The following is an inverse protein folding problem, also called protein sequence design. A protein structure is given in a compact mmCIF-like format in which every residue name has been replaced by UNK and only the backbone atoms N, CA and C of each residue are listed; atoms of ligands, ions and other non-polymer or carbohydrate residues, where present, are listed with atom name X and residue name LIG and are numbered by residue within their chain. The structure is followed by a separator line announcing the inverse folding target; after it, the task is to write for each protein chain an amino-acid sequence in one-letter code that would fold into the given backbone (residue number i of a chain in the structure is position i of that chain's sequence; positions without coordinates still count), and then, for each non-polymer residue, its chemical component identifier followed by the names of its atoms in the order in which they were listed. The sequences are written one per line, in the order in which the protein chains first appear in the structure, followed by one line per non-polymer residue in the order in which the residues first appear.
data_IF_657738281891
#
_entry.id   IF_657738281891
#
_cell.length_a   1.000
_cell.length_b   1.000
_cell.length_c   1.000
_cell.angle_alpha   90.00
_cell.angle_beta   90.00
_cell.angle_gamma   90.00
#
_symmetry.space_group_name_H-M   'P 1'
#
loop_
_entity.id
_entity.type
_entity.pdbx_description
1 polymer ?
#
# COMPACT_ATOMS: atom_id res chain seq x y z
N UNK A 1 12.39 0.26 -7.81
CA UNK A 1 11.90 0.59 -6.06
C UNK A 1 10.03 0.10 -6.16
N UNK A 2 10.25 -0.99 -5.03
CA UNK A 2 8.72 -1.41 -5.25
C UNK A 2 8.45 -0.48 -4.05
N UNK A 3 7.85 0.72 -4.12
CA UNK A 3 7.21 1.95 -3.26
C UNK A 3 6.42 1.67 -2.47
N UNK A 4 5.54 0.25 -2.84
CA UNK A 4 4.09 -0.01 -2.05
C UNK A 4 3.78 -1.29 -2.20
N UNK A 5 3.26 -1.86 -1.43
CA UNK A 5 2.42 -2.85 -1.04
C UNK A 5 1.80 -3.42 -2.37
N UNK A 6 1.91 -4.73 -3.11
CA UNK A 6 1.18 -5.00 -4.39
C UNK A 6 -0.11 -6.20 -3.76
N UNK A 7 -1.06 -5.81 -4.47
CA UNK A 7 -2.13 -6.97 -3.63
C UNK A 7 -1.97 -7.94 -4.54
N UNK A 8 -1.78 -7.53 -6.07
CA UNK A 8 -2.23 -8.86 -6.88
C UNK A 8 -0.58 -10.06 -6.60
N UNK A 9 0.08 -9.09 -6.42
CA UNK A 9 1.19 -9.97 -6.46
C UNK A 9 0.92 -11.00 -4.73
N UNK A 10 0.67 -10.25 -3.71
CA UNK A 10 0.18 -11.00 -2.67
C UNK A 10 -0.62 -12.41 -3.19
N UNK A 11 -2.08 -12.07 -3.36
CA UNK A 11 -2.84 -12.69 -3.97
C UNK A 11 -2.27 -14.46 -5.11
N UNK A 12 -1.03 -13.29 -5.74
CA UNK A 12 -0.15 -14.59 -6.75
C UNK A 12 0.59 -15.50 -5.93
N UNK A 13 1.19 -15.00 -4.70
CA UNK A 13 1.97 -15.92 -4.05
C UNK A 13 1.23 -16.71 -3.26
N UNK A 14 0.13 -16.04 -3.27
CA UNK A 14 -1.27 -17.44 -2.54
C UNK A 14 -1.03 -17.33 -0.82
N UNK A 15 -0.10 -16.88 0.15
CA UNK A 15 0.11 -16.46 1.26
C UNK A 15 0.25 -15.37 2.11
N UNK A 16 0.16 -15.26 3.24
CA UNK A 16 0.31 -14.48 3.84
C UNK A 16 1.28 -14.60 5.23
N UNK A 17 2.38 -14.11 5.12
CA UNK A 17 3.11 -14.46 6.22
C UNK A 17 3.82 -13.48 7.34
N UNK A 18 2.82 -12.71 7.62
CA UNK A 18 3.45 -11.99 8.66
C UNK A 18 1.98 -10.67 8.71
N UNK A 19 1.87 -10.54 9.93
CA UNK A 19 0.46 -9.97 10.21
C UNK A 19 0.40 -8.03 9.60
N UNK A 20 1.58 -7.92 9.17
CA UNK A 20 1.45 -6.54 8.19
C UNK A 20 0.79 -6.42 6.90
N UNK A 21 0.87 -7.89 6.04
CA UNK A 21 0.82 -7.95 4.85
C UNK A 21 -1.19 -9.23 5.29
N UNK A 22 -1.33 -8.91 6.52
CA UNK A 22 -2.40 -9.59 6.86
C UNK A 22 -3.65 -8.29 7.22
N UNK A 23 -3.22 -7.28 7.89
CA UNK A 23 -3.64 -6.05 7.88
C UNK A 23 -3.81 -5.53 6.66
N UNK A 24 -3.23 -5.14 5.73
CA UNK A 24 -3.34 -4.64 4.23
C UNK A 24 -4.26 -5.49 3.08
N UNK A 25 -4.40 -7.10 4.06
CA UNK A 25 -5.17 -7.81 3.00
C UNK A 25 -6.34 -7.58 3.48
N UNK A 26 -7.04 -6.84 4.77
CA UNK A 26 -8.21 -6.90 4.99
C UNK A 26 -8.68 -5.56 4.36
N UNK A 27 -7.51 -4.20 4.43
CA UNK A 27 -8.06 -3.30 3.65
C UNK A 27 -8.30 -3.23 2.63
N UNK A 28 -7.72 -4.11 1.89
CA UNK A 28 -7.83 -4.51 0.49
C UNK A 28 -8.96 -5.16 -0.05
N UNK A 29 -9.45 -6.29 0.86
CA UNK A 29 -10.76 -6.68 0.39
C UNK A 29 -12.09 -6.01 0.92
N UNK A 30 -11.52 -4.86 1.73
CA UNK A 30 -12.55 -3.94 2.03
C UNK A 30 -12.54 -3.42 1.17
N UNK A 31 -11.91 -2.56 0.41
CA UNK A 31 -11.99 -2.04 -0.71
C UNK A 31 -12.74 -2.52 -2.31
N UNK A 32 -12.05 -3.72 -2.81
CA UNK A 32 -11.93 -5.20 -3.66
C UNK A 32 -14.15 -4.95 -3.20
N UNK A 33 -14.25 -4.97 -1.68
CA UNK A 33 -15.85 -5.13 -1.84
C UNK A 33 -16.91 -4.10 -2.35
N UNK A 34 -16.33 -2.67 -2.75
CA UNK A 34 -17.15 -1.46 -3.49
C UNK A 34 -16.86 -1.63 -4.72
N UNK A 35 -15.64 -1.71 -5.35
CA UNK A 35 -14.96 -2.30 -6.71
C UNK A 35 -15.69 -3.39 -7.18
N UNK A 36 -15.84 -4.57 -6.63
CA UNK A 36 -16.73 -5.79 -7.50
C UNK A 36 -18.40 -5.65 -7.56
N UNK A 37 -18.45 -4.38 -6.87
CA UNK A 37 -19.85 -4.40 -7.75
C UNK A 37 -19.83 -3.35 -9.24
N UNK A 38 -19.12 -2.98 -9.48
CA UNK A 38 -18.92 -2.57 -11.36
C UNK A 38 -18.02 -3.60 -12.00
N UNK A 39 -17.13 -4.10 -11.41
CA UNK A 39 -16.35 -5.27 -12.34
C UNK A 39 -16.50 -6.59 -11.98
N UNK A 40 -16.41 -7.58 -12.38
CA UNK A 40 -16.60 -9.13 -12.57
C UNK A 40 -14.93 -9.36 -12.22
N UNK A 41 -13.78 -9.07 -12.60
CA UNK A 41 -12.56 -9.05 -12.28
C UNK A 41 -11.98 -8.78 -10.83
N UNK A 42 -12.61 -7.68 -9.96
CA UNK A 42 -12.38 -7.43 -8.47
C UNK A 42 -13.39 -8.42 -7.76
N UNK A 43 -14.08 -9.23 -8.59
CA UNK A 43 -15.06 -9.77 -7.13
C UNK A 43 -13.85 -11.49 -7.67
N UNK A 44 -13.28 -11.43 -8.81
CA UNK A 44 -12.35 -12.93 -8.48
C UNK A 44 -11.26 -12.52 -7.72
N UNK A 45 -10.88 -11.35 -7.63
CA UNK A 45 -9.56 -10.78 -7.01
C UNK A 45 -9.90 -10.95 -5.42
N UNK A 46 -11.44 -10.45 -5.02
CA UNK A 46 -11.78 -10.66 -3.79
C UNK A 46 -11.46 -11.69 -3.07
N UNK A 47 -12.25 -13.18 -4.38
CA UNK A 47 -12.49 -14.35 -3.59
C UNK A 47 -11.40 -14.82 -3.36
N UNK A 48 -10.21 -14.67 -3.85
CA UNK A 48 -9.17 -15.24 -3.80
C UNK A 48 -8.16 -14.36 -2.83
N UNK A 49 -8.40 -13.17 -2.51
CA UNK A 49 -7.98 -12.60 -1.22
C UNK A 49 -8.62 -12.94 0.02
N UNK A 50 -9.90 -13.48 -0.06
CA UNK A 50 -10.65 -14.16 1.13
C UNK A 50 -10.27 -15.57 1.45
N UNK A 51 -9.53 -16.43 0.36
CA UNK A 51 -9.75 -17.22 0.78
C UNK A 51 -7.88 -17.85 1.36
N UNK A 52 -6.99 -16.35 1.03
CA UNK A 52 -5.91 -16.29 1.88
C UNK A 52 -5.96 -15.62 2.64
N UNK A 53 -6.89 -14.89 3.57
CA UNK A 53 -6.90 -14.22 4.59
C UNK A 53 -7.31 -15.23 5.59
N UNK A 54 -8.59 -15.67 5.10
CA UNK A 54 -9.23 -17.37 5.88
C UNK A 54 -8.16 -18.15 6.25
N UNK A 55 -7.43 -18.47 5.34
CA UNK A 55 -5.92 -19.90 5.81
C UNK A 55 -5.39 -18.90 7.14
N UNK A 56 -4.73 -17.91 6.85
CA UNK A 56 -3.89 -17.02 7.79
C UNK A 56 -4.67 -16.76 9.08
N UNK A 57 -6.02 -16.64 9.31
CA UNK A 57 -6.94 -16.29 10.78
C UNK A 57 -6.75 -18.29 11.41
N UNK A 58 -7.05 -18.92 10.62
CA UNK A 58 -7.22 -20.26 10.79
C UNK A 58 -5.92 -20.76 11.18
N UNK A 59 -4.00 -19.83 10.74
CA UNK A 59 -3.52 -20.76 11.33
C UNK A 59 -2.88 -20.29 12.75
N UNK A 60 -3.15 -18.52 12.59
CA UNK A 60 -2.38 -18.18 13.51
C UNK A 60 -3.19 -17.21 14.55
N UNK A 61 -4.86 -17.16 14.13
CA UNK A 61 -5.82 -16.60 15.35
C UNK A 61 -7.17 -16.97 15.70
N UNK A 62 -6.62 -18.72 15.10
CA UNK A 62 -7.74 -20.06 15.45
C UNK A 62 -8.00 -20.47 17.12
N UNK A 63 -6.75 -20.38 17.65
CA UNK A 63 -6.13 -20.80 18.87
C UNK A 63 -6.09 -19.23 20.10
N UNK A 64 -7.08 -19.51 20.89
CA UNK A 64 -6.89 -18.24 21.90
C UNK A 64 -5.98 -18.53 22.93
N UNK A 65 -5.88 -19.80 22.99
CA UNK A 65 -4.50 -19.86 24.39
C UNK A 65 -2.93 -19.98 23.79
N UNK A 66 -3.02 -19.37 22.36
CA UNK A 66 -1.53 -19.12 21.49
C UNK A 66 -1.73 -17.57 21.38
N UNK A 67 -2.47 -17.22 21.73
CA UNK A 67 -2.68 -15.36 21.61
C UNK A 67 -1.92 -15.27 23.11
N UNK A 68 -0.67 -14.27 22.66
CA UNK A 68 0.16 -13.80 23.53
C UNK A 68 -0.32 -12.03 23.66
N UNK A 69 0.21 -11.43 24.64
CA UNK A 69 0.10 -10.09 24.30
C UNK A 69 1.23 -9.02 24.08
N UNK A 70 2.55 -9.74 23.45
CA UNK A 70 3.33 -9.91 22.89
C UNK A 70 2.87 -9.99 20.86
N UNK A 71 1.71 -10.70 20.13
CA UNK A 71 1.35 -10.77 19.87
C UNK A 71 -0.29 -9.92 19.21
N UNK A 72 -0.25 -9.32 19.85
CA UNK A 72 -1.63 -8.59 20.33
C UNK A 72 -1.25 -7.30 19.96
N UNK A 73 0.14 -6.92 20.92
CA UNK A 73 1.09 -5.88 20.25
C UNK A 73 1.91 -5.58 18.74
N UNK A 74 2.05 -6.71 18.05
CA UNK A 74 2.50 -7.20 16.67
C UNK A 74 1.21 -6.47 15.68
N UNK A 75 0.16 -7.23 16.24
CA UNK A 75 -1.04 -6.81 15.50
C UNK A 75 -1.42 -5.65 15.56
N UNK A 76 -1.83 -4.52 16.87
CA UNK A 76 -1.71 -3.10 16.86
C UNK A 76 -0.45 -2.55 15.71
N UNK A 77 0.13 -3.09 16.05
CA UNK A 77 1.16 -2.21 15.25
C UNK A 77 1.14 -2.23 13.75
N UNK A 78 1.07 -3.41 13.26
CA UNK A 78 0.89 -4.04 12.02
C UNK A 78 -0.55 -3.10 11.77
N UNK A 79 -1.48 -3.03 12.16
CA UNK A 79 -3.22 -2.24 11.86
C UNK A 79 -2.44 -0.93 11.74
N UNK A 80 -1.67 0.01 12.72
CA UNK A 80 -0.96 1.15 12.47
C UNK A 80 -0.85 1.32 11.15
N UNK A 81 0.75 0.60 11.31
CA UNK A 81 1.33 0.72 9.55
C UNK A 81 -0.02 1.27 8.30
N UNK A 82 -0.68 0.00 8.56
CA UNK A 82 -1.70 -0.38 7.42
C UNK A 82 -2.52 0.37 7.36
N UNK A 83 -2.84 0.88 7.89
CA UNK A 83 -3.67 2.35 8.33
C UNK A 83 -3.19 3.31 7.37
N UNK A 84 -2.36 4.11 8.32
CA UNK A 84 -1.17 4.83 7.50
C UNK A 84 -1.07 5.02 5.92
N UNK A 85 -0.36 3.50 5.61
CA UNK A 85 -0.16 3.18 3.68
C UNK A 85 -2.06 3.53 3.49
N UNK A 86 -2.97 3.22 3.80
CA UNK A 86 -4.11 3.41 3.62
C UNK A 86 -4.06 5.10 3.40
N UNK A 87 -4.25 5.62 4.54
CA UNK A 87 -4.82 7.06 4.67
C UNK A 87 -3.98 7.71 3.26
N UNK A 88 -2.65 7.34 2.94
CA UNK A 88 -1.73 7.89 2.32
C UNK A 88 -2.44 7.35 0.77
N UNK A 89 -2.74 6.64 0.29
CA UNK A 89 -2.82 6.24 -0.82
C UNK A 89 -4.46 6.85 -1.11
N UNK A 90 -5.47 7.34 -0.12
CA UNK A 90 -6.40 8.13 -0.22
C UNK A 90 -6.00 9.45 -0.55
N UNK A 91 -5.42 10.11 0.07
CA UNK A 91 -5.09 11.30 0.26
C UNK A 91 -4.16 11.23 -1.41
N UNK A 92 -3.25 10.39 -1.87
CA UNK A 92 -2.69 10.87 -3.18
C UNK A 92 -3.76 10.35 -4.56
N UNK A 93 -4.52 9.64 -4.11
CA UNK A 93 -6.02 9.53 -4.92
C UNK A 93 -6.50 10.90 -5.40
N UNK A 94 -6.91 11.42 -4.00
CA UNK A 94 -7.73 12.72 -4.21
C UNK A 94 -6.99 13.59 -4.78
N UNK A 95 -6.08 13.88 -4.37
CA UNK A 95 -4.87 14.83 -4.60
C UNK A 95 -4.99 14.78 -6.23
N UNK A 96 -4.61 13.20 -7.01
CA UNK A 96 -5.45 14.15 -8.30
C UNK A 96 -5.88 13.54 -8.96
N UNK A 97 -7.04 13.03 -8.75
CA UNK A 97 -8.32 13.59 -8.62
C UNK A 97 -8.77 15.04 -8.86
N UNK A 98 -8.61 15.78 -8.05
CA UNK A 98 -8.65 17.26 -7.84
C UNK A 98 -7.75 17.90 -9.15
N UNK A 99 -6.71 17.46 -9.00
CA UNK A 99 -6.30 17.69 -10.36
C UNK A 99 -6.60 17.82 -11.45
N UNK A 100 -6.60 16.77 -11.87
CA UNK A 100 -7.51 15.91 -13.09
C UNK A 100 -8.85 17.11 -13.39
N UNK A 101 -9.43 16.99 -12.21
CA UNK A 101 -11.06 17.86 -12.60
C UNK A 101 -10.16 19.05 -12.74
N UNK A 102 -9.57 19.71 -12.10
CA UNK A 102 -9.16 21.47 -12.46
C UNK A 102 -8.48 21.69 -13.95
N UNK A 103 -8.13 20.23 -14.67
CA UNK A 103 -7.74 20.31 -15.74
C UNK A 103 -8.36 20.11 -16.76
N UNK A 104 -10.08 19.50 -16.60
CA UNK A 104 -11.09 19.24 -17.19
C UNK A 104 -10.87 17.77 -18.04
N UNK A 105 -9.51 16.82 -16.82
CA UNK A 105 -9.11 15.61 -17.62
C UNK A 105 -9.93 14.32 -16.65
N UNK A 106 -10.10 13.24 -17.22
CA UNK A 106 -10.70 12.07 -17.03
C UNK A 106 -9.87 11.32 -16.46
N UNK A 107 -9.88 10.18 -15.42
CA UNK A 107 -9.06 9.23 -15.10
C UNK A 107 -8.42 8.45 -16.32
N UNK A 108 -9.73 7.99 -17.42
CA UNK A 108 -9.07 7.55 -18.69
C UNK A 108 -7.81 8.56 -19.58
N UNK A 109 -8.28 9.84 -19.46
CA UNK A 109 -7.00 10.84 -20.02
C UNK A 109 -6.34 10.49 -19.45
N UNK A 110 -5.94 10.19 -18.43
CA UNK A 110 -4.59 10.27 -17.90
C UNK A 110 -4.06 8.95 -17.85
N UNK A 111 -4.75 7.79 -17.87
CA UNK A 111 -4.46 6.42 -17.96
C UNK A 111 -3.93 6.70 -19.56
N UNK A 112 -4.42 7.02 -20.61
CA UNK A 112 -3.66 7.34 -21.77
C UNK A 112 -2.71 7.61 -21.98
N UNK A 113 -2.29 8.72 -21.21
CA UNK A 113 -0.93 9.52 -21.17
C UNK A 113 -0.21 9.04 -20.02
N UNK A 114 -0.35 8.17 -19.39
CA UNK A 114 0.65 7.08 -18.79
C UNK A 114 0.62 5.73 -19.81
N UNK A 115 0.15 5.20 -20.91
CA UNK A 115 0.77 4.44 -22.02
C UNK A 115 -0.52 3.14 -21.26
N UNK A 116 -0.91 3.26 -20.08
CA UNK A 116 -2.28 2.98 -19.51
C UNK A 116 -3.55 2.28 -20.64
N UNK A 117 -3.78 1.20 -21.33
CA UNK A 117 -4.50 0.75 -22.21
C UNK A 117 -6.02 0.52 -21.56
N UNK A 118 -5.86 0.05 -20.09
CA UNK A 118 -7.28 -0.42 -19.79
C UNK A 118 -8.00 0.11 -18.70
N UNK A 119 -9.02 0.48 -18.70
CA UNK A 119 -9.88 1.21 -17.38
C UNK A 119 -9.81 1.20 -15.79
N UNK A 120 -9.54 -0.75 -15.65
CA UNK A 120 -9.83 -1.65 -15.40
C UNK A 120 -7.57 -1.71 -14.77
N UNK A 121 -7.27 -1.95 -14.90
CA UNK A 121 -5.84 -1.63 -14.63
C UNK A 121 -5.54 -0.07 -14.04
N UNK A 122 -5.75 1.20 -14.71
CA UNK A 122 -5.89 2.34 -13.89
C UNK A 122 -6.88 2.44 -13.10
N UNK A 123 -7.87 1.68 -12.85
CA UNK A 123 -8.78 1.47 -11.48
C UNK A 123 -8.03 1.06 -10.15
N UNK A 124 -7.34 -0.55 -10.81
CA UNK A 124 -6.21 -0.74 -9.42
C UNK A 124 -4.88 0.43 -9.37
N UNK A 125 -4.48 0.59 -10.28
CA UNK A 125 -3.82 1.90 -9.99
C UNK A 125 -4.18 3.32 -9.27
N UNK A 126 -5.15 3.76 -9.25
CA UNK A 126 -6.00 4.46 -8.35
C UNK A 126 -6.22 4.14 -7.01
N UNK A 127 -7.00 2.92 -7.04
CA UNK A 127 -7.11 2.60 -5.89
C UNK A 127 -5.94 1.93 -5.17
N UNK A 128 -5.16 1.93 -5.44
CA UNK A 128 -3.79 1.13 -4.55
C UNK A 128 -3.83 -0.14 -4.72
N UNK A 129 -4.75 -1.22 -5.53
CA UNK A 129 -4.49 -2.70 -5.77
C UNK A 129 -3.35 -2.75 -6.59
N UNK A 130 -2.54 -2.09 -7.30
CA UNK A 130 -1.95 -2.21 -7.85
C UNK A 130 -0.95 -1.09 -7.79
N UNK A 131 0.42 -0.75 -7.62
CA UNK A 131 1.29 0.40 -7.45
C UNK A 131 1.50 1.04 -8.88
N UNK A 132 1.73 2.30 -8.76
CA UNK A 132 2.12 2.93 -10.03
C UNK A 132 3.26 2.56 -9.85
N UNK A 133 4.22 3.15 -11.21
CA UNK A 133 5.31 2.70 -11.41
C UNK A 133 6.22 3.80 -10.94
N UNK A 134 7.49 3.90 -10.87
CA UNK A 134 8.09 5.43 -10.38
C UNK A 134 7.83 6.36 -12.06
N UNK A 135 7.83 5.72 -13.60
CA UNK A 135 7.67 6.67 -14.41
C UNK A 135 6.38 6.92 -14.10
N UNK A 136 5.63 6.23 -13.77
CA UNK A 136 3.73 6.70 -13.92
C UNK A 136 4.08 7.92 -12.72
N UNK A 137 4.32 7.82 -12.05
CA UNK A 137 4.77 8.97 -10.89
C UNK A 137 5.07 10.57 -11.38
N UNK A 138 6.57 10.12 -12.22
CA UNK A 138 7.26 10.74 -12.38
C UNK A 138 6.19 11.44 -13.36
N UNK A 139 5.43 11.00 -14.35
CA UNK A 139 4.74 11.78 -15.60
C UNK A 139 4.04 12.85 -14.59
N UNK A 140 2.96 11.98 -13.41
CA UNK A 140 1.88 12.38 -12.93
C UNK A 140 2.52 13.45 -12.33
N UNK A 141 3.78 13.70 -11.55
CA UNK A 141 4.22 15.15 -11.21
C UNK A 141 4.43 15.98 -11.97
N UNK A 142 4.79 15.70 -13.31
CA UNK A 142 5.16 16.49 -14.17
C UNK A 142 3.94 17.34 -14.97
N UNK A 143 2.74 16.25 -15.36
CA UNK A 143 1.89 17.00 -15.92
C UNK A 143 0.49 17.69 -14.78
N UNK A 144 0.74 17.16 -13.77
CA UNK A 144 -0.60 17.77 -12.72
C UNK A 144 0.05 18.53 -11.83
N UNK A 145 1.94 18.71 -11.83
CA UNK A 145 2.67 19.80 -11.02
C UNK A 145 1.94 19.44 -9.03
N UNK A 146 1.72 18.03 -8.98
CA UNK A 146 1.86 17.85 -7.50
C UNK A 146 3.15 17.15 -7.03
N UNK A 147 3.54 18.20 -5.94
CA UNK A 147 4.53 17.82 -5.20
C UNK A 147 5.14 16.25 -4.89
N UNK A 148 6.10 15.85 -5.89
CA UNK A 148 6.62 14.33 -5.56
C UNK A 148 6.27 13.68 -3.86
N UNK A 149 6.21 14.64 -3.01
CA UNK A 149 6.46 13.53 -1.67
C UNK A 149 4.57 13.79 -1.47
N UNK A 150 3.58 14.01 -1.99
CA UNK A 150 2.34 13.97 -2.10
C UNK A 150 2.20 12.18 -2.86
N UNK A 151 2.92 12.21 -3.62
CA UNK A 151 2.41 11.00 -4.76
C UNK A 151 3.64 9.51 -4.29
N UNK A 152 4.86 9.88 -3.55
CA UNK A 152 5.69 8.44 -2.39
C UNK A 152 5.47 8.45 -1.71
N UNK A 153 5.42 7.53 -0.81
CA UNK A 153 5.29 7.42 0.46
C UNK A 153 7.00 8.55 1.33
N UNK A 154 6.89 9.10 1.71
CA UNK A 154 7.44 9.62 2.74
C UNK A 154 8.23 8.88 4.14
N UNK A 155 7.86 8.03 4.19
CA UNK A 155 7.95 6.61 5.11
C UNK A 155 9.11 5.44 5.02
N UNK A 156 9.74 5.25 5.89
CA UNK A 156 10.46 3.86 5.76
C UNK A 156 9.55 2.67 6.20
N UNK A 157 9.40 1.41 5.07
CA UNK A 157 9.25 0.08 5.74
C UNK A 157 9.93 -0.07 6.95
N UNK A 158 9.55 -1.04 7.57
CA UNK A 158 10.15 -1.38 9.51
C UNK A 158 11.12 -2.40 8.79
N UNK A 159 11.37 -3.23 7.65
CA UNK A 159 12.58 -3.59 6.96
C UNK A 159 13.93 -2.32 6.83
N UNK A 160 13.55 -1.51 6.10
CA UNK A 160 14.39 -0.43 5.47
C UNK A 160 14.68 0.09 6.61
N UNK A 161 13.73 0.38 7.95
CA UNK A 161 14.39 1.28 8.76
C UNK A 161 14.96 0.37 10.12
N UNK A 162 15.22 -1.14 9.62
CA UNK A 162 16.00 -1.68 10.75
C UNK A 162 17.34 -2.02 9.92
N UNK A 163 16.96 -2.07 8.58
CA UNK A 163 18.59 -2.13 7.82
C UNK A 163 19.28 -0.74 7.70
N UNK A 164 18.50 0.16 7.88
CA UNK A 164 19.18 1.70 7.70
C UNK A 164 19.72 1.96 9.20
N UNK A 165 19.15 1.84 9.86
CA UNK A 165 19.44 1.91 11.41
C UNK A 165 20.93 1.24 11.78
N UNK A 166 20.83 -0.11 11.28
CA UNK A 166 21.91 -1.25 11.41
C UNK A 166 23.63 -0.17 10.80
N UNK A 167 22.49 -0.38 9.37
CA UNK A 167 23.85 0.42 8.95
C UNK A 167 24.47 1.82 9.15
N UNK A 168 23.54 2.54 10.15
CA UNK A 168 24.27 3.87 10.59
C UNK A 168 25.14 3.97 11.71
N UNK A 169 24.59 3.05 12.37
CA UNK A 169 25.13 2.57 13.71
C UNK A 169 26.42 2.13 13.49
N UNK A 170 26.18 1.01 12.17
CA UNK A 170 27.79 0.69 11.77
C UNK A 170 28.66 1.71 11.26
N UNK A 171 28.34 2.76 10.72
CA UNK A 171 28.74 3.98 9.88
C UNK A 171 29.74 4.60 11.11
N UNK A 172 29.29 4.68 12.51
CA UNK A 172 29.94 5.37 13.29
C UNK A 172 30.40 6.80 13.25
N UNK A 173 29.05 7.52 12.30
CA UNK A 173 29.18 9.17 12.18
C UNK A 173 28.29 9.55 12.58
N UNK A 174 28.16 10.38 13.90
CA UNK A 174 27.19 11.35 14.65
C UNK A 174 26.76 12.34 13.68
N UNK A 175 26.97 13.13 12.78
CA UNK A 175 25.76 13.54 12.03
C UNK A 175 25.15 12.94 11.22
N UNK A 176 25.01 11.38 10.98
CA UNK A 176 24.03 10.48 10.35
C UNK A 176 23.58 9.81 10.74
N UNK A 177 21.93 10.79 11.35
CA UNK A 177 21.11 9.97 12.03
C UNK A 177 19.61 9.48 11.20
N UNK A 178 18.97 8.82 11.69
CA UNK A 178 17.37 9.12 11.42
C UNK A 178 17.02 9.86 12.59
N UNK A 179 15.92 10.55 11.68
CA UNK A 179 15.16 11.41 13.00
C UNK A 179 14.13 10.64 13.62
N UNK A 180 13.14 10.88 14.51
CA UNK A 180 11.72 10.44 14.88
C UNK A 180 10.81 10.20 13.55
N UNK A 181 10.83 11.52 12.71
CA UNK A 181 10.12 11.53 11.54
C UNK A 181 10.37 10.63 10.57
N UNK A 182 11.32 10.21 10.59
CA UNK A 182 12.04 8.77 9.47
C UNK A 182 11.28 7.81 10.37
N UNK A 183 10.59 7.69 10.67
CA UNK A 183 9.99 6.07 11.60
C UNK A 183 8.81 6.09 11.70
N UNK A 184 8.04 5.15 11.35
CA UNK A 184 6.87 4.99 11.21
C UNK A 184 5.90 4.57 12.71
N UNK A 185 6.40 4.19 13.23
CA UNK A 185 6.24 4.13 14.53
C UNK A 185 8.08 3.93 15.53
N UNK A 186 7.48 4.74 16.59
CA UNK A 186 8.92 4.70 17.45
C UNK A 186 8.28 3.83 18.74
#
# INVERSE_FOLDING_TARGET
MKTHFDIEQLIEKGVITNELDYERALIADRKLRLLAKEDFNFKKLRTKLRDIIEKYENAEWSDVNQIDDAKLLESDKAEQIADLERVFLENRKQVIRKKLKELELTQENLGSILGHKSKTHMSELMNGIKPFTLRDLIIINRLLKIEIAVLIPVFLSKEDQIKVKEAVIKLGKPKVKLASDDLVLS
#
